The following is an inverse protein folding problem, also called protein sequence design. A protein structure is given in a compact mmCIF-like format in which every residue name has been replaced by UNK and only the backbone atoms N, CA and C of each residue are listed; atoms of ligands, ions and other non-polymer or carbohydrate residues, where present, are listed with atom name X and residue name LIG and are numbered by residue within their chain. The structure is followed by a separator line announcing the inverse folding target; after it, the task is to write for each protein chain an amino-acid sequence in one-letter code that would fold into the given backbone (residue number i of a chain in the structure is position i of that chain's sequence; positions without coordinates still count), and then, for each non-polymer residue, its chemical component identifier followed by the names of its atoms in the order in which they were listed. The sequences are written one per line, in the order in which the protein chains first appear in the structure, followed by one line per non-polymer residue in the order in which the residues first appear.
data_IF_338362571756
#
_entry.id   IF_338362571756
#
_cell.length_a   1.000
_cell.length_b   1.000
_cell.length_c   1.000
_cell.angle_alpha   90.00
_cell.angle_beta   90.00
_cell.angle_gamma   90.00
#
_symmetry.space_group_name_H-M   'P 1'
#
loop_
_entity.id
_entity.type
_entity.pdbx_description
1 polymer ?
#
# COMPACT_ATOMS: atom_id res chain seq x y z
N UNK A 1 67.93 29.03 -21.17
CA UNK A 1 68.08 28.55 -22.34
C UNK A 1 67.44 27.55 -22.84
N UNK A 2 65.81 27.45 -22.64
CA UNK A 2 64.90 27.70 -22.32
C UNK A 2 63.78 26.77 -21.56
N UNK A 3 62.97 27.50 -21.19
CA UNK A 3 61.34 27.08 -21.06
C UNK A 3 60.94 25.59 -20.91
N UNK A 4 61.05 25.09 -19.41
CA UNK A 4 59.31 25.03 -18.97
C UNK A 4 57.94 25.22 -19.61
N UNK A 5 57.30 24.46 -18.87
CA UNK A 5 55.57 24.54 -19.82
C UNK A 5 55.79 23.01 -20.68
N UNK A 6 54.61 22.38 -20.66
CA UNK A 6 53.85 21.84 -20.31
C UNK A 6 52.92 21.03 -19.75
N UNK A 7 52.85 20.78 -18.75
CA UNK A 7 52.15 19.60 -17.65
C UNK A 7 50.68 19.94 -18.39
N UNK A 8 50.01 19.67 -19.32
CA UNK A 8 48.75 19.83 -19.36
C UNK A 8 48.37 19.21 -20.70
N UNK A 9 48.87 18.24 -21.30
CA UNK A 9 48.45 17.03 -22.02
C UNK A 9 47.81 15.27 -21.34
N UNK A 10 47.50 15.49 -20.25
CA UNK A 10 46.76 14.62 -19.08
C UNK A 10 45.12 15.02 -18.74
N UNK A 11 44.71 16.57 -19.46
CA UNK A 11 43.30 16.15 -18.87
C UNK A 11 42.50 16.74 -20.28
N UNK A 12 43.07 16.26 -21.20
CA UNK A 12 42.39 16.18 -22.67
C UNK A 12 41.56 14.17 -22.75
N UNK A 13 41.24 13.79 -21.21
CA UNK A 13 40.23 12.25 -21.43
C UNK A 13 39.36 13.26 -20.90
N UNK A 14 38.53 14.15 -21.26
CA UNK A 14 36.80 14.48 -20.68
C UNK A 14 36.23 13.39 -21.04
N UNK A 15 36.39 12.60 -20.20
CA UNK A 15 35.39 11.72 -19.62
C UNK A 15 34.06 12.32 -19.36
N UNK A 16 33.46 12.42 -20.68
CA UNK A 16 31.66 12.41 -20.24
C UNK A 16 31.16 11.25 -20.00
N UNK A 17 31.41 11.00 -19.07
CA UNK A 17 30.35 10.03 -18.35
C UNK A 17 28.77 10.83 -18.11
N UNK A 18 27.83 10.72 -19.42
CA UNK A 18 26.74 11.01 -18.81
C UNK A 18 26.60 9.56 -18.06
N UNK A 19 26.36 10.15 -16.69
CA UNK A 19 25.17 9.69 -16.11
C UNK A 19 23.76 9.43 -16.00
N UNK A 20 23.52 8.50 -16.76
CA UNK A 20 22.04 8.23 -16.69
C UNK A 20 21.45 7.56 -15.79
N UNK A 21 21.37 9.02 -14.96
CA UNK A 21 20.83 9.25 -13.35
C UNK A 21 19.02 8.67 -13.81
N UNK A 22 19.03 7.09 -13.59
CA UNK A 22 18.12 6.90 -13.13
C UNK A 22 17.49 7.33 -12.56
N UNK A 23 16.00 8.21 -12.39
CA UNK A 23 14.98 8.89 -11.50
C UNK A 23 14.51 7.58 -11.67
N UNK A 24 14.35 6.75 -10.03
CA UNK A 24 13.36 5.50 -10.30
C UNK A 24 11.69 6.56 -10.45
N UNK A 25 11.01 6.12 -11.52
CA UNK A 25 9.76 6.63 -11.50
C UNK A 25 9.32 6.23 -10.13
N UNK A 26 8.86 7.72 -9.36
CA UNK A 26 8.23 7.23 -7.94
C UNK A 26 6.86 6.61 -8.23
N UNK A 27 6.70 5.58 -8.88
CA UNK A 27 5.06 5.21 -8.22
C UNK A 27 5.46 4.56 -7.37
N UNK A 28 3.93 5.28 -6.31
CA UNK A 28 3.50 4.38 -4.75
C UNK A 28 3.53 3.21 -4.69
N UNK A 29 3.82 2.49 -3.70
CA UNK A 29 3.46 0.96 -3.45
C UNK A 29 1.34 0.78 -4.41
N UNK A 30 0.98 0.03 -4.75
CA UNK A 30 -0.20 -0.55 -5.28
C UNK A 30 -0.69 -1.25 -4.79
N UNK A 31 -1.40 -1.59 -4.39
CA UNK A 31 -2.25 -2.37 -3.63
C UNK A 31 -3.87 -3.32 -4.18
N UNK A 32 -4.37 -4.24 -5.04
CA UNK A 32 -5.98 -4.21 -4.91
C UNK A 32 -6.17 -5.36 -4.12
N UNK A 33 -6.97 -4.96 -3.53
CA UNK A 33 -7.49 -6.50 -2.87
C UNK A 33 -8.61 -7.22 -3.77
N UNK A 34 -8.33 -8.76 -4.04
CA UNK A 34 -9.25 -9.38 -4.87
C UNK A 34 -9.94 -10.30 -4.61
N UNK A 35 -10.13 -10.36 -3.17
CA UNK A 35 -11.38 -10.66 -2.10
C UNK A 35 -12.23 -9.94 -1.74
N UNK A 36 -13.62 -9.68 -1.21
CA UNK A 36 -14.49 -9.15 -0.17
C UNK A 36 -14.51 -9.90 1.13
N UNK A 37 -14.40 -11.16 0.94
CA UNK A 37 -14.07 -11.24 2.34
C UNK A 37 -13.34 -10.67 3.19
N UNK A 38 -13.35 -10.45 4.50
CA UNK A 38 -12.47 -9.94 5.64
C UNK A 38 -11.90 -11.31 6.43
N UNK A 39 -10.56 -11.34 5.58
CA UNK A 39 -9.96 -12.26 6.74
C UNK A 39 -8.49 -11.86 6.92
N UNK A 40 -7.49 -12.79 7.68
CA UNK A 40 -6.12 -12.46 8.11
C UNK A 40 -5.30 -13.69 7.79
N UNK A 41 -5.34 -14.16 6.93
CA UNK A 41 -4.32 -15.57 7.02
C UNK A 41 -3.54 -15.32 5.81
N UNK A 42 -2.11 -15.91 5.91
CA UNK A 42 -1.58 -16.00 5.03
C UNK A 42 -1.71 -17.24 3.98
N UNK A 43 -1.94 -16.59 2.79
CA UNK A 43 -2.46 -17.55 1.96
C UNK A 43 -2.16 -16.54 0.17
N UNK A 44 -2.96 -16.84 -0.93
CA UNK A 44 -2.53 -16.21 -2.36
C UNK A 44 -3.87 -15.06 -2.37
N UNK A 45 -4.76 -14.91 -1.46
CA UNK A 45 -5.62 -14.14 -1.84
C UNK A 45 -5.62 -12.92 -0.86
N UNK A 46 -6.39 -11.69 -0.98
CA UNK A 46 -5.63 -10.40 -0.72
C UNK A 46 -7.25 -9.76 -0.18
N UNK A 47 -7.09 -9.45 0.86
CA UNK A 47 -8.84 -8.75 1.34
C UNK A 47 -8.20 -7.45 1.76
N UNK A 48 -9.17 -6.48 1.94
CA UNK A 48 -9.08 -5.35 2.94
C UNK A 48 -8.21 -5.32 4.18
N UNK A 49 -8.01 -5.66 4.59
CA UNK A 49 -7.60 -6.02 6.16
C UNK A 49 -6.31 -6.13 5.72
N UNK A 50 -5.57 -7.47 4.99
CA UNK A 50 -4.51 -7.34 4.63
C UNK A 50 -4.00 -7.14 3.87
N UNK A 51 -4.18 -5.82 2.80
CA UNK A 51 -3.43 -4.48 2.45
C UNK A 51 -3.25 -3.99 2.97
N UNK A 52 -3.94 -3.26 4.23
CA UNK A 52 -4.22 -2.44 4.95
C UNK A 52 -2.74 -2.75 5.99
N UNK A 53 -2.24 -4.16 6.53
CA UNK A 53 -1.21 -4.66 6.99
C UNK A 53 -0.29 -4.46 6.25
N UNK A 54 -0.27 -4.92 4.99
CA UNK A 54 0.72 -4.82 3.90
C UNK A 54 1.61 -3.55 4.01
N UNK A 55 0.14 -2.25 3.89
CA UNK A 55 0.68 -1.20 3.83
C UNK A 55 1.10 -0.57 5.06
N UNK A 56 0.90 -0.89 6.20
CA UNK A 56 1.30 -0.71 8.05
C UNK A 56 2.93 -0.97 7.67
N UNK A 57 3.32 -2.33 7.48
CA UNK A 57 4.32 -3.06 7.44
C UNK A 57 5.27 -2.30 6.36
N UNK A 58 4.89 -2.12 5.60
CA UNK A 58 5.82 -1.55 4.09
C UNK A 58 6.20 -2.79 3.31
N UNK A 59 5.29 -3.83 3.60
CA UNK A 59 5.99 -5.04 2.63
C UNK A 59 4.87 -5.94 2.46
N UNK A 60 4.93 -6.72 1.37
CA UNK A 60 4.28 -7.39 0.68
C UNK A 60 3.84 -8.84 2.04
N UNK A 61 2.71 -9.14 2.07
CA UNK A 61 2.36 -10.02 3.69
C UNK A 61 1.12 -10.71 3.28
N UNK A 62 0.46 -11.65 3.89
CA UNK A 62 -0.82 -12.56 3.65
C UNK A 62 -1.33 -12.52 2.91
N UNK A 63 -1.04 -12.86 1.58
CA UNK A 63 -1.41 -13.12 0.22
C UNK A 63 -1.27 -11.44 -0.97
N UNK A 64 -1.49 -10.62 0.23
CA UNK A 64 -1.15 -9.26 -0.98
C UNK A 64 0.34 -8.92 -1.45
N UNK A 65 0.40 -8.68 -2.78
CA UNK A 65 1.75 -7.89 -3.16
C UNK A 65 1.26 -6.45 -4.33
N UNK A 66 2.07 -6.16 -3.59
CA UNK A 66 2.06 -4.62 -4.37
C UNK A 66 2.71 -4.76 -5.78
N UNK A 67 1.70 -3.95 -6.82
CA UNK A 67 2.01 -3.69 -8.31
C UNK A 67 2.77 -2.42 -8.61
N UNK A 68 2.84 -1.59 -7.90
CA UNK A 68 3.71 -0.60 -8.06
C UNK A 68 4.97 -0.24 -7.61
N UNK A 69 5.58 1.27 -7.39
CA UNK A 69 7.02 0.84 -6.76
C UNK A 69 7.02 0.47 -5.12
N UNK A 70 8.39 0.68 -5.21
CA UNK A 70 8.37 0.67 -3.32
C UNK A 70 7.46 0.76 -2.33
N UNK A 71 7.19 0.73 -1.00
CA UNK A 71 6.38 0.98 -0.10
C UNK A 71 7.23 2.37 0.39
N UNK A 72 6.64 3.47 0.99
CA UNK A 72 6.60 4.53 1.64
C UNK A 72 6.75 6.01 1.32
N UNK A 73 5.98 6.23 -0.22
CA UNK A 73 5.68 7.35 -0.67
C UNK A 73 4.40 7.15 -1.26
N UNK A 74 3.46 7.69 -0.71
CA UNK A 74 2.00 7.84 -1.50
C UNK A 74 1.53 6.92 -1.88
N UNK A 75 1.43 5.50 -1.35
CA UNK A 75 0.92 4.28 -0.84
C UNK A 75 -0.61 4.40 -1.24
N UNK A 76 -0.63 3.28 -2.43
CA UNK A 76 -2.28 3.47 -2.91
C UNK A 76 -3.11 1.74 -2.45
N UNK A 77 -4.38 1.95 -2.46
CA UNK A 77 -5.17 0.95 -1.95
C UNK A 77 -5.91 1.13 -3.25
N UNK A 78 -6.26 0.62 -4.39
CA UNK A 78 -7.32 0.55 -4.66
C UNK A 78 -8.47 -0.61 -4.55
N UNK A 79 -9.78 0.26 -4.75
CA UNK A 79 -11.09 -1.41 -4.05
C UNK A 79 -11.64 -1.19 -5.30
N UNK A 80 -11.63 -2.59 -5.56
CA UNK A 80 -12.77 -2.95 -6.80
C UNK A 80 -13.68 -2.65 -6.31
N UNK A 81 -14.99 -2.26 -6.82
CA UNK A 81 -16.24 -2.39 -6.46
C UNK A 81 -16.89 -3.39 -6.09
N UNK A 82 -17.26 -3.55 -4.71
CA UNK A 82 -18.28 -4.35 -4.14
C UNK A 82 -18.07 -3.69 -2.82
N UNK A 83 -18.74 -4.62 -2.27
CA UNK A 83 -18.58 -4.21 -0.18
C UNK A 83 -17.82 -4.90 0.55
N UNK A 84 -17.11 -4.42 0.73
CA UNK A 84 -16.19 -5.43 1.62
C UNK A 84 -16.37 -5.40 3.25
N UNK A 85 -17.20 -6.71 3.68
CA UNK A 85 -17.51 -6.63 5.55
C UNK A 85 -16.98 -7.22 6.12
N UNK A 86 -16.19 -6.07 6.92
CA UNK A 86 -15.61 -6.44 8.60
C UNK A 86 -15.76 -7.27 9.21
N UNK A 87 -16.14 -8.45 9.01
CA UNK A 87 -16.97 -9.60 9.69
C UNK A 87 -16.24 -10.18 10.84
N UNK A 88 -14.93 -10.19 10.61
CA UNK A 88 -13.57 -10.29 11.99
C UNK A 88 -13.92 -9.59 13.09
N UNK A 89 -14.67 -10.15 14.37
CA UNK A 89 -14.95 -9.54 15.45
C UNK A 89 -13.77 -9.46 16.28
N UNK A 90 -13.50 -8.39 17.45
CA UNK A 90 -12.06 -8.71 18.18
C UNK A 90 -12.36 -7.21 18.17
N UNK A 91 -10.97 -6.79 19.76
CA UNK A 91 -10.73 -6.00 19.35
C UNK A 91 -8.91 -5.89 19.74
N UNK A 92 -8.15 -4.89 19.26
CA UNK A 92 -7.00 -4.70 18.15
C UNK A 92 -6.12 -3.74 18.57
N UNK A 93 -4.96 -3.42 18.17
CA UNK A 93 -4.24 -2.35 17.89
C UNK A 93 -3.70 -3.03 16.30
N UNK A 94 -3.86 -4.09 16.30
CA UNK A 94 -3.12 -4.86 14.77
C UNK A 94 -3.76 -5.29 13.49
N UNK A 95 -5.08 -4.84 13.29
CA UNK A 95 -5.48 -5.41 12.06
C UNK A 95 -5.95 -6.66 12.28
N UNK A 96 -5.18 -7.39 13.33
CA UNK A 96 -5.53 -8.76 13.50
C UNK A 96 -7.42 -9.41 13.64
N UNK A 97 -7.74 -8.44 14.21
CA UNK A 97 -9.28 -8.80 14.69
C UNK A 97 -10.25 -7.55 15.14
N UNK A 98 -11.24 -7.05 14.65
CA UNK A 98 -11.96 -5.95 14.97
C UNK A 98 -12.05 -4.87 14.48
N UNK A 99 -11.79 -3.29 13.98
CA UNK A 99 -11.64 -2.32 13.24
C UNK A 99 -10.55 -2.64 12.57
N UNK A 100 -10.10 -1.43 11.43
CA UNK A 100 -8.62 -1.47 10.87
C UNK A 100 -8.65 -0.50 11.14
N UNK A 101 -6.63 0.09 11.39
CA UNK A 101 -5.83 0.43 12.03
C UNK A 101 -4.94 0.71 11.00
N UNK A 102 -4.64 2.38 10.44
CA UNK A 102 -4.06 3.12 9.74
C UNK A 102 -2.86 3.36 10.37
N UNK A 103 -1.08 2.97 10.30
CA UNK A 103 -0.45 3.53 10.97
C UNK A 103 0.51 4.37 9.96
N UNK A 104 0.50 4.59 8.71
CA UNK A 104 1.09 4.74 7.34
C UNK A 104 0.29 6.18 7.34
N UNK A 105 0.88 7.21 6.25
CA UNK A 105 0.20 7.83 4.94
C UNK A 105 -0.03 7.09 3.88
N UNK A 106 -1.64 6.99 3.49
CA UNK A 106 -1.82 6.00 2.56
C UNK A 106 -3.24 6.78 2.18
N UNK A 107 -3.07 6.23 0.31
CA UNK A 107 -4.54 6.72 0.01
C UNK A 107 -5.77 5.48 -0.24
N UNK A 108 -6.54 5.19 0.08
CA UNK A 108 -7.67 4.35 -0.14
C UNK A 108 -8.47 5.23 -1.08
N UNK A 109 -8.86 4.54 -2.63
CA UNK A 109 -9.49 4.86 -3.70
C UNK A 109 -10.53 3.62 -3.69
N UNK A 110 -12.01 3.96 -3.71
CA UNK A 110 -13.05 3.32 -4.37
C UNK A 110 -13.41 3.52 -5.72
N UNK A 111 -13.70 2.05 -6.28
CA UNK A 111 -13.82 2.34 -8.03
C UNK A 111 -12.15 2.13 -8.33
N UNK A 112 -11.78 1.14 -9.33
CA UNK A 112 -11.06 1.21 -10.25
C UNK A 112 -11.08 2.25 -11.13
N UNK A 113 -9.99 2.24 -12.18
CA UNK A 113 -10.29 3.13 -13.40
C UNK A 113 -11.34 2.19 -14.39
N UNK A 114 -11.26 1.01 -14.86
CA UNK A 114 -12.75 0.29 -15.35
C UNK A 114 -13.97 0.30 -14.83
N UNK A 115 -14.11 0.34 -13.59
CA UNK A 115 -15.63 0.33 -12.92
C UNK A 115 -15.43 1.65 -11.91
N UNK A 116 -15.98 2.77 -11.90
CA UNK A 116 -16.61 3.56 -11.45
C UNK A 116 -17.53 3.25 -10.23
N UNK A 117 -18.08 2.22 -10.39
CA UNK A 117 -19.26 2.24 -9.21
C UNK A 117 -19.01 1.95 -8.00
N UNK A 118 -19.71 2.30 -7.17
CA UNK A 118 -20.12 2.05 -5.75
C UNK A 118 -19.10 0.82 -4.97
N UNK A 119 -17.71 1.68 -4.59
CA UNK A 119 -17.32 0.72 -3.06
C UNK A 119 -17.83 1.14 -2.12
N UNK A 120 -18.03 -0.01 -1.38
CA UNK A 120 -18.50 -0.04 0.41
C UNK A 120 -17.63 -0.53 1.02
N UNK A 121 -17.17 0.27 1.94
CA UNK A 121 -16.80 -0.76 3.45
C UNK A 121 -17.38 -0.61 4.20
N UNK A 122 -17.95 -1.74 4.78
CA UNK A 122 -19.11 -2.05 5.90
C UNK A 122 -18.24 -2.76 6.94
N UNK A 123 -18.41 -2.03 7.87
CA UNK A 123 -17.84 -2.21 9.68
C UNK A 123 -18.59 -3.32 10.49
N UNK A 124 -19.41 -4.05 9.95
CA UNK A 124 -20.39 -5.15 10.19
C UNK A 124 -20.84 -4.90 11.68
N UNK A 125 -21.86 -4.09 12.09
CA UNK A 125 -21.92 -4.63 14.15
C UNK A 125 -22.51 -5.42 14.37
N UNK A 126 -21.21 -5.61 15.28
CA UNK A 126 -21.41 -7.19 15.65
C UNK A 126 -22.33 -6.72 16.51
N UNK A 127 -23.92 -7.57 16.07
CA UNK A 127 -25.28 -7.83 17.34
C UNK A 127 -25.19 -8.79 18.27
N UNK A 128 -24.12 -9.47 18.00
CA UNK A 128 -24.05 -11.35 17.96
C UNK A 128 -24.11 -11.61 19.53
N UNK A 129 -23.52 -10.82 20.49
CA UNK A 129 -23.13 -10.56 21.77
C UNK A 129 -23.94 -9.81 22.88
N UNK A 130 -25.25 -9.12 22.01
CA UNK A 130 -25.69 -8.09 23.47
C UNK A 130 -26.84 -8.58 23.38
N UNK A 131 -26.84 -9.87 24.50
CA UNK A 131 -27.91 -9.48 25.71
C UNK A 131 -27.97 -8.14 25.92
N UNK A 132 -29.67 -7.85 25.65
CA UNK A 132 -29.83 -6.53 25.38
C UNK A 132 -29.47 -5.38 24.63
N UNK A 133 -30.38 -5.10 23.68
CA UNK A 133 -30.16 -3.70 22.95
C UNK A 133 -28.99 -2.90 22.92
N UNK A 134 -27.73 -3.15 22.28
CA UNK A 134 -26.84 -2.35 21.47
C UNK A 134 -27.26 -2.07 20.56
N UNK A 135 -27.81 -0.87 20.05
CA UNK A 135 -28.04 0.03 18.57
C UNK A 135 -26.30 0.59 18.73
N UNK A 136 -26.21 0.54 17.29
CA UNK A 136 -25.01 0.67 16.92
C UNK A 136 -25.04 2.22 16.74
N UNK A 137 -24.73 2.54 17.83
CA UNK A 137 -24.32 4.57 17.30
C UNK A 137 -23.04 4.80 17.83
N UNK A 138 -22.28 4.88 16.76
CA UNK A 138 -20.76 5.12 17.00
C UNK A 138 -20.71 6.55 17.55
#
# INVERSE_FOLDING_TARGET
MFYRTLTALKFFLLFSAFIFISTPNIYAALILPDIFTDEFTANSDCSLREAIESMNDGADMLGCTNTGAAYGTADQITLPTGTYVLSIQGTDDTNAAGDLDILVDLIIRGGDETDPTTTIIDGECDIQNAGAYKLCMR
#
